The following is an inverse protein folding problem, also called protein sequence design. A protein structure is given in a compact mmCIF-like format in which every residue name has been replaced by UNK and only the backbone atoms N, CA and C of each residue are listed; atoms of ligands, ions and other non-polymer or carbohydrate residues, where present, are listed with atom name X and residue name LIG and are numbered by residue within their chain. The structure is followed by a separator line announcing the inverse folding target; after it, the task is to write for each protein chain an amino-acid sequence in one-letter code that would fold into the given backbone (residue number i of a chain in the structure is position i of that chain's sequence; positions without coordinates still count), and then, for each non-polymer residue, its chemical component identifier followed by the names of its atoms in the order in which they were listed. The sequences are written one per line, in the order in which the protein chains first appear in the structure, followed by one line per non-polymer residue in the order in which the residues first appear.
data_IF_338814844171
#
_entry.id   IF_338814844171
#
_cell.length_a   1.000
_cell.length_b   1.000
_cell.length_c   1.000
_cell.angle_alpha   90.00
_cell.angle_beta   90.00
_cell.angle_gamma   90.00
#
_symmetry.space_group_name_H-M   'P 1'
#
loop_
_entity.id
_entity.type
_entity.pdbx_description
1 polymer ?
#
# COMPACT_ATOMS: atom_id res chain seq x y z
N UNK A 1 -16.10 30.41 -2.42
CA UNK A 1 -17.36 31.22 -1.79
C UNK A 1 -18.38 30.35 -1.26
N UNK A 2 -18.25 30.43 0.42
CA UNK A 2 -19.16 29.96 1.00
C UNK A 2 -19.08 30.87 2.33
N UNK A 3 -19.91 31.55 2.65
CA UNK A 3 -20.10 32.73 3.92
C UNK A 3 -21.05 31.61 4.82
N UNK A 4 -20.58 31.76 5.77
CA UNK A 4 -21.38 31.22 7.50
C UNK A 4 -22.17 32.40 7.85
N UNK A 5 -23.29 32.16 8.41
CA UNK A 5 -24.21 32.97 8.90
C UNK A 5 -24.98 32.70 10.22
N UNK A 6 -23.89 33.65 11.01
CA UNK A 6 -24.14 33.21 12.41
C UNK A 6 -25.81 33.84 12.68
N UNK A 7 -26.69 33.47 13.08
CA UNK A 7 -28.02 34.19 13.99
C UNK A 7 -28.33 32.73 15.25
N UNK A 8 -27.53 33.26 16.58
CA UNK A 8 -28.60 33.04 17.89
C UNK A 8 -29.88 33.46 17.38
N UNK A 9 -30.66 32.32 17.70
CA UNK A 9 -31.84 33.05 18.81
C UNK A 9 -32.79 31.59 19.34
N UNK A 10 -32.97 31.94 20.83
CA UNK A 10 -33.93 31.65 21.56
C UNK A 10 -34.69 30.17 21.44
N UNK A 11 -34.47 29.74 23.04
CA UNK A 11 -35.32 29.11 24.36
C UNK A 11 -36.89 29.08 23.69
N UNK A 12 -37.35 28.03 23.43
CA UNK A 12 -38.36 27.74 24.06
C UNK A 12 -38.60 25.82 24.27
N UNK A 13 -38.77 25.87 25.47
CA UNK A 13 -39.31 24.79 25.67
C UNK A 13 -40.41 24.16 25.31
N UNK A 14 -40.46 22.47 25.16
CA UNK A 14 -42.10 21.54 25.12
C UNK A 14 -42.37 20.95 26.14
N UNK A 15 -43.21 20.82 26.49
CA UNK A 15 -44.16 20.69 27.31
C UNK A 15 -44.89 19.49 27.50
N UNK A 16 -45.34 18.22 28.24
CA UNK A 16 -45.13 17.00 28.20
C UNK A 16 -45.96 15.60 27.46
N UNK A 17 -45.11 14.85 26.88
CA UNK A 17 -45.80 13.52 26.98
C UNK A 17 -47.52 13.06 26.23
N UNK A 18 -48.18 13.00 25.84
CA UNK A 18 -49.67 12.09 25.99
C UNK A 18 -49.27 10.82 26.10
N UNK A 19 -50.40 9.93 27.33
CA UNK A 19 -50.79 8.68 27.75
C UNK A 19 -50.98 7.86 26.58
N UNK A 20 -49.83 7.09 26.39
CA UNK A 20 -50.78 5.53 25.60
C UNK A 20 -51.36 4.19 26.21
N UNK A 21 -52.75 4.66 26.41
CA UNK A 21 -53.31 3.66 26.95
C UNK A 21 -53.09 2.11 26.13
N UNK A 22 -52.78 1.42 26.67
CA UNK A 22 -52.09 0.02 25.63
C UNK A 22 -53.47 -0.77 26.70
N UNK A 23 -54.70 -1.09 25.84
CA UNK A 23 -55.61 -2.42 26.28
C UNK A 23 -54.95 -4.31 26.11
N UNK A 24 -54.92 -4.44 27.28
CA UNK A 24 -54.36 -5.85 27.06
C UNK A 24 -55.99 -6.86 26.44
N UNK A 25 -54.97 -7.41 25.36
CA UNK A 25 -55.87 -8.53 25.00
C UNK A 25 -55.81 -10.19 26.16
N UNK A 26 -56.32 -10.54 26.64
CA UNK A 26 -56.04 -12.12 26.84
C UNK A 26 -55.83 -13.00 26.22
N UNK A 27 -54.47 -13.62 26.01
CA UNK A 27 -54.10 -14.36 25.10
C UNK A 27 -54.17 -15.97 25.35
N UNK A 28 -54.99 -16.80 24.77
CA UNK A 28 -55.13 -17.92 25.25
C UNK A 28 -53.89 -19.16 25.82
N UNK A 29 -54.09 -20.07 26.68
CA UNK A 29 -53.62 -20.82 27.35
C UNK A 29 -53.26 -22.13 26.49
N UNK A 30 -52.35 -22.55 25.46
CA UNK A 30 -51.80 -23.36 25.06
C UNK A 30 -50.44 -24.49 25.42
N UNK A 31 -50.47 -25.67 25.90
CA UNK A 31 -49.31 -26.03 26.52
C UNK A 31 -47.74 -26.46 25.30
N UNK A 32 -47.28 -25.77 25.73
CA UNK A 32 -45.96 -25.73 25.46
C UNK A 32 -45.28 -27.27 25.37
N UNK A 33 -45.59 -28.03 24.24
CA UNK A 33 -44.44 -29.00 23.55
C UNK A 33 -42.92 -29.14 24.38
N UNK A 34 -42.59 -29.65 24.89
CA UNK A 34 -40.92 -29.45 25.76
C UNK A 34 -40.22 -29.38 24.54
N UNK A 35 -40.08 -28.85 23.41
CA UNK A 35 -38.58 -29.38 22.54
C UNK A 35 -37.23 -29.16 23.55
N UNK A 36 -36.41 -30.54 23.39
CA UNK A 36 -35.27 -30.57 24.18
C UNK A 36 -34.38 -29.30 23.61
N UNK A 37 -33.64 -28.69 23.86
CA UNK A 37 -32.45 -27.84 22.78
C UNK A 37 -31.59 -28.73 23.20
N UNK A 38 -31.37 -29.14 21.39
CA UNK A 38 -30.02 -29.37 21.34
C UNK A 38 -28.69 -28.61 21.71
N UNK A 39 -27.85 -30.02 21.93
CA UNK A 39 -26.90 -29.23 22.69
C UNK A 39 -25.97 -27.86 22.20
N UNK A 40 -25.76 -27.01 22.72
CA UNK A 40 -24.93 -25.69 21.53
C UNK A 40 -23.39 -25.88 21.75
N UNK A 41 -23.08 -27.08 21.34
CA UNK A 41 -21.54 -27.37 21.54
C UNK A 41 -21.62 -27.91 20.41
N UNK A 42 -21.69 -27.59 18.93
CA UNK A 42 -20.70 -27.25 17.36
C UNK A 42 -20.59 -26.43 16.55
N UNK A 43 -19.80 -25.34 17.30
CA UNK A 43 -19.55 -24.33 16.32
C UNK A 43 -18.12 -24.60 15.61
N UNK A 44 -18.19 -25.50 14.62
CA UNK A 44 -17.79 -26.24 14.12
C UNK A 44 -15.41 -25.40 14.25
N UNK A 45 -14.90 -26.38 15.09
CA UNK A 45 -13.75 -26.24 14.99
C UNK A 45 -13.31 -26.23 13.27
N UNK A 46 -12.06 -25.48 12.67
CA UNK A 46 -11.91 -25.42 11.22
C UNK A 46 -10.92 -27.03 11.04
N UNK A 47 -10.95 -27.70 9.81
CA UNK A 47 -10.50 -28.99 9.51
C UNK A 47 -9.27 -28.60 9.91
N UNK A 48 -8.41 -29.98 9.44
CA UNK A 48 -7.12 -29.32 9.19
C UNK A 48 -6.52 -28.85 7.98
N UNK A 49 -7.58 -29.91 6.85
CA UNK A 49 -7.56 -28.93 5.64
C UNK A 49 -7.81 -27.47 5.27
N UNK A 50 -9.26 -26.96 6.46
CA UNK A 50 -9.29 -25.29 6.46
C UNK A 50 -8.36 -24.89 7.14
N UNK A 51 -7.60 -24.94 8.03
CA UNK A 51 -6.38 -24.86 8.54
C UNK A 51 -5.42 -24.15 8.11
N UNK A 52 -4.91 -25.67 6.99
CA UNK A 52 -3.99 -25.40 6.31
C UNK A 52 -4.09 -24.53 5.10
N UNK A 53 -5.44 -24.64 3.99
CA UNK A 53 -5.79 -23.46 3.23
C UNK A 53 -6.07 -22.19 4.02
N UNK A 54 -6.56 -21.94 5.17
CA UNK A 54 -6.31 -20.54 5.57
C UNK A 54 -4.71 -19.97 5.86
N UNK A 55 -3.88 -20.85 6.34
CA UNK A 55 -2.17 -20.60 6.85
C UNK A 55 -1.74 -20.60 5.13
N UNK A 56 -1.99 -21.36 4.27
CA UNK A 56 -1.44 -20.98 2.64
C UNK A 56 -2.24 -19.70 2.17
N UNK A 57 -3.09 -19.65 2.54
CA UNK A 57 -3.85 -18.51 2.19
C UNK A 57 -3.05 -17.05 2.71
N UNK A 58 -3.09 -17.04 3.66
CA UNK A 58 -2.23 -16.13 4.46
C UNK A 58 -0.83 -15.80 3.94
N UNK A 59 -0.13 -16.77 4.10
CA UNK A 59 1.21 -17.16 3.75
C UNK A 59 1.59 -16.30 2.06
N UNK A 60 0.40 -16.69 1.44
CA UNK A 60 0.18 -15.99 0.09
C UNK A 60 -0.17 -14.57 0.22
N UNK A 61 -0.83 -13.47 1.12
CA UNK A 61 -1.28 -12.38 0.76
C UNK A 61 -0.33 -11.49 1.66
N UNK A 62 0.50 -11.08 0.66
CA UNK A 62 1.37 -9.78 1.37
C UNK A 62 1.00 -8.09 1.92
N UNK A 63 1.43 -7.70 2.98
CA UNK A 63 1.10 -6.45 3.82
C UNK A 63 1.75 -5.62 3.39
N UNK A 64 1.65 -4.42 2.23
CA UNK A 64 2.34 -2.89 2.20
C UNK A 64 2.07 -2.33 3.29
N UNK A 65 3.25 -1.82 4.09
CA UNK A 65 3.27 -1.21 5.21
C UNK A 65 3.57 0.28 5.01
N UNK A 66 2.15 1.24 4.95
CA UNK A 66 2.06 2.54 4.60
C UNK A 66 2.66 3.50 5.77
N UNK A 67 3.29 4.66 5.88
CA UNK A 67 3.27 5.68 7.25
C UNK A 67 4.70 5.92 7.16
N UNK A 68 4.66 6.99 8.35
CA UNK A 68 5.41 8.01 8.41
C UNK A 68 7.17 7.18 8.57
N UNK A 69 8.22 7.44 8.24
CA UNK A 69 9.50 7.00 8.71
C UNK A 69 10.62 7.79 8.65
N UNK A 70 10.10 8.81 8.98
CA UNK A 70 11.61 10.11 8.39
C UNK A 70 11.77 10.04 9.83
N UNK A 71 11.58 9.83 10.76
CA UNK A 71 12.68 9.90 12.60
C UNK A 71 12.27 8.72 13.03
N UNK A 72 13.19 8.04 13.79
CA UNK A 72 13.47 7.06 14.18
C UNK A 72 12.32 6.24 15.42
N UNK A 73 11.48 7.52 15.64
CA UNK A 73 9.84 6.87 16.83
C UNK A 73 9.16 6.11 15.17
N UNK A 74 9.27 7.19 14.34
CA UNK A 74 8.22 6.64 12.89
C UNK A 74 8.77 5.48 12.98
N UNK A 75 9.67 4.98 12.42
CA UNK A 75 10.24 3.92 11.96
C UNK A 75 10.48 2.74 12.57
N UNK A 76 10.59 2.84 14.49
CA UNK A 76 9.83 1.87 15.17
C UNK A 76 8.76 1.57 15.19
N UNK A 77 7.92 2.56 15.23
CA UNK A 77 6.44 2.38 14.92
C UNK A 77 6.26 0.98 14.04
N UNK A 78 6.11 1.71 12.59
CA UNK A 78 5.77 1.31 11.30
C UNK A 78 6.66 -0.62 11.33
N UNK A 79 7.86 -0.46 12.33
CA UNK A 79 8.65 -1.72 12.47
C UNK A 79 7.66 -2.46 13.60
N UNK A 80 6.99 -2.22 14.52
CA UNK A 80 6.05 -2.58 15.47
C UNK A 80 5.07 -3.65 14.79
N UNK A 81 4.31 -2.41 14.07
CA UNK A 81 3.72 -2.56 13.02
C UNK A 81 3.56 -3.97 11.98
N UNK A 82 4.74 -3.79 11.30
CA UNK A 82 5.23 -5.27 10.23
C UNK A 82 5.36 -6.34 11.58
N UNK A 83 6.00 -6.42 12.32
CA UNK A 83 6.56 -7.42 13.30
C UNK A 83 5.42 -8.12 13.99
N UNK A 84 4.60 -7.30 14.38
CA UNK A 84 2.76 -7.83 14.97
C UNK A 84 2.32 -8.91 13.79
N UNK A 85 2.52 -8.00 12.34
CA UNK A 85 2.42 -8.53 10.93
C UNK A 85 3.00 -9.96 10.81
N UNK A 86 4.02 -9.99 10.57
CA UNK A 86 4.88 -11.30 10.67
C UNK A 86 4.75 -12.09 11.56
N UNK A 87 4.91 -11.64 12.86
CA UNK A 87 4.35 -13.12 14.00
C UNK A 87 2.86 -13.58 13.36
N UNK A 88 2.46 -13.25 12.96
CA UNK A 88 0.60 -13.66 12.66
C UNK A 88 0.77 -14.06 11.16
N UNK A 89 2.14 -14.30 10.40
CA UNK A 89 2.29 -15.47 9.41
C UNK A 89 1.87 -14.45 8.23
N UNK A 90 1.77 -13.48 7.94
CA UNK A 90 1.88 -12.47 7.05
C UNK A 90 3.09 -11.98 6.55
N UNK A 91 3.45 -12.33 4.96
CA UNK A 91 4.42 -11.81 4.43
C UNK A 91 4.24 -10.04 4.58
N UNK A 92 5.24 -9.55 4.49
CA UNK A 92 5.30 -7.97 4.61
C UNK A 92 6.26 -7.13 3.82
N UNK A 93 5.97 -5.78 2.82
CA UNK A 93 6.89 -5.11 2.46
C UNK A 93 6.79 -3.58 3.41
N UNK A 94 8.01 -3.43 4.05
CA UNK A 94 7.69 -2.61 4.87
C UNK A 94 9.31 -1.15 4.23
N UNK A 95 8.36 -0.10 3.61
CA UNK A 95 9.38 0.77 2.89
C UNK A 95 11.33 0.80 3.16
N UNK A 96 11.01 1.26 4.52
CA UNK A 96 12.41 1.99 4.79
C UNK A 96 13.46 0.76 5.55
N UNK A 97 12.81 -0.58 5.63
CA UNK A 97 13.55 -2.01 6.03
C UNK A 97 13.85 -3.04 4.63
N UNK A 98 12.99 -2.91 3.72
CA UNK A 98 13.01 -3.74 2.73
C UNK A 98 13.34 -2.90 1.11
N UNK A 99 13.14 -1.86 0.80
CA UNK A 99 12.99 -0.61 0.18
C UNK A 99 14.81 -0.35 0.42
N UNK A 100 15.05 0.51 -0.44
CA UNK A 100 16.77 1.39 -0.95
C UNK A 100 16.87 2.26 0.26
N UNK A 101 18.24 2.35 0.90
CA UNK A 101 18.73 3.53 2.04
C UNK A 101 19.18 4.60 0.94
N UNK A 102 18.04 5.61 0.40
CA UNK A 102 18.31 6.51 -0.47
C UNK A 102 19.54 7.02 -0.38
N UNK A 103 20.33 7.92 1.21
CA UNK A 103 21.30 7.91 2.04
C UNK A 103 22.23 7.70 1.11
N UNK A 104 22.78 6.39 1.16
CA UNK A 104 23.92 5.86 0.91
C UNK A 104 24.16 5.45 -0.79
N UNK A 105 22.85 5.39 -1.33
CA UNK A 105 22.88 5.46 -2.56
C UNK A 105 22.91 7.14 -3.58
N UNK A 106 22.83 7.86 -2.55
CA UNK A 106 23.05 9.34 -3.20
C UNK A 106 24.39 10.04 -3.07
N UNK A 107 25.10 8.78 -1.81
CA UNK A 107 26.30 9.30 -2.06
C UNK A 107 26.94 8.94 -2.68
N UNK A 108 26.90 7.59 -3.01
CA UNK A 108 27.87 6.52 -4.41
C UNK A 108 27.26 7.64 -5.43
N UNK A 109 26.38 8.00 -6.02
CA UNK A 109 26.06 8.47 -7.09
C UNK A 109 26.80 9.73 -7.19
N UNK A 110 27.19 10.55 -5.97
CA UNK A 110 27.55 11.91 -6.22
C UNK A 110 29.49 11.88 -6.22
N UNK A 111 29.47 10.43 -5.46
CA UNK A 111 31.30 10.58 -5.57
C UNK A 111 31.50 9.91 -7.11
N UNK A 112 30.43 9.00 -8.11
CA UNK A 112 30.82 9.30 -9.15
C UNK A 112 30.57 10.11 -10.03
N UNK A 113 30.52 11.36 -9.89
CA UNK A 113 30.50 12.18 -10.63
C UNK A 113 28.70 12.95 -11.13
N UNK A 114 28.22 12.72 -10.47
CA UNK A 114 26.41 13.30 -10.81
C UNK A 114 26.56 14.36 -9.74
N UNK A 115 26.13 15.50 -10.23
CA UNK A 115 25.80 16.55 -9.62
C UNK A 115 24.41 16.18 -8.80
N UNK A 116 24.64 16.72 -7.05
CA UNK A 116 23.42 15.90 -6.24
C UNK A 116 21.71 16.29 -6.78
N UNK A 117 21.64 17.32 -7.37
CA UNK A 117 20.37 17.77 -7.70
C UNK A 117 20.04 16.57 -8.86
N UNK A 118 20.47 15.94 -10.10
CA UNK A 118 20.95 14.87 -10.95
C UNK A 118 20.39 14.11 -10.05
N UNK A 119 21.34 13.39 -9.46
CA UNK A 119 21.28 12.01 -8.65
C UNK A 119 20.16 11.89 -7.42
N UNK A 120 19.29 13.09 -6.88
CA UNK A 120 18.60 13.35 -6.39
C UNK A 120 17.11 13.24 -6.95
N UNK A 121 17.17 13.49 -8.47
CA UNK A 121 15.97 13.45 -9.65
C UNK A 121 16.18 11.88 -10.00
N UNK A 122 17.22 10.86 -9.79
CA UNK A 122 17.43 9.64 -9.75
C UNK A 122 16.85 8.41 -9.06
N UNK A 123 16.54 9.07 -7.65
CA UNK A 123 16.76 8.59 -6.72
C UNK A 123 15.56 8.71 -6.78
N UNK A 124 14.46 9.95 -6.86
CA UNK A 124 12.84 10.21 -6.55
C UNK A 124 12.53 9.49 -7.69
N UNK A 125 12.98 9.22 -8.87
CA UNK A 125 12.26 8.08 -9.72
C UNK A 125 12.34 6.75 -9.56
N UNK A 126 13.50 6.39 -8.76
CA UNK A 126 13.53 5.31 -8.76
C UNK A 126 12.60 4.42 -6.99
N UNK A 127 12.40 5.55 -6.19
CA UNK A 127 11.65 5.48 -4.97
C UNK A 127 9.99 5.16 -5.61
N UNK A 128 10.14 6.17 -6.43
CA UNK A 128 8.18 6.27 -6.47
C UNK A 128 8.06 5.15 -7.76
N UNK A 129 8.75 4.61 -8.60
CA UNK A 129 8.44 3.50 -9.33
C UNK A 129 8.56 2.31 -8.57
N UNK A 130 9.96 2.03 -7.49
CA UNK A 130 9.41 1.01 -6.54
C UNK A 130 8.23 1.05 -5.84
N UNK A 131 7.59 2.10 -5.02
CA UNK A 131 6.91 1.81 -4.49
C UNK A 131 5.62 1.68 -4.98
N UNK A 132 5.38 2.56 -6.15
CA UNK A 132 4.31 2.22 -7.22
C UNK A 132 4.40 0.74 -7.23
N UNK A 133 5.64 -0.11 -7.84
CA UNK A 133 5.39 -1.42 -8.36
C UNK A 133 5.03 -2.15 -6.91
N UNK A 134 5.33 -2.09 -5.65
CA UNK A 134 5.60 -3.16 -4.25
C UNK A 134 3.78 -2.98 -4.15
N UNK A 135 3.67 -1.55 -4.04
CA UNK A 135 2.09 -1.23 -3.70
C UNK A 135 0.86 -2.14 -4.63
N UNK A 136 1.33 -1.86 -6.16
CA UNK A 136 0.00 -2.28 -6.96
C UNK A 136 0.26 -3.99 -7.48
N UNK A 137 1.36 -4.55 -7.51
CA UNK A 137 1.71 -6.01 -8.14
C UNK A 137 2.36 -6.83 -7.11
N UNK A 138 2.84 -6.38 -6.34
CA UNK A 138 3.73 -7.14 -4.97
C UNK A 138 3.06 -7.42 -3.93
N UNK A 139 2.17 -6.49 -3.06
CA UNK A 139 1.32 -6.51 -2.18
C UNK A 139 0.04 -6.88 -2.44
N UNK A 140 -0.81 -7.37 -1.49
CA UNK A 140 -2.25 -7.48 -1.87
C UNK A 140 -2.93 -6.42 -0.94
N UNK A 141 -2.74 -6.33 0.18
CA UNK A 141 -3.59 -5.82 0.96
C UNK A 141 -2.45 -4.32 1.78
N UNK A 142 -3.22 -3.44 2.55
CA UNK A 142 -2.22 -2.33 2.85
C UNK A 142 -2.77 -2.19 4.19
N UNK A 143 -1.62 -2.11 5.17
CA UNK A 143 -1.97 -1.35 6.40
C UNK A 143 -1.13 0.31 6.54
N UNK A 144 -2.02 0.65 6.71
CA UNK A 144 -2.32 2.22 6.84
C UNK A 144 -1.46 3.49 8.02
N UNK A 145 -0.52 3.04 8.29
CA UNK A 145 -0.53 4.51 9.82
C UNK A 145 -1.01 5.92 9.71
N UNK A 146 -1.80 6.28 10.33
CA UNK A 146 -2.33 7.46 10.00
C UNK A 146 -2.03 8.48 11.26
N UNK A 147 -1.20 7.98 11.90
CA UNK A 147 -0.44 9.04 12.98
C UNK A 147 0.19 10.04 12.47
N UNK A 148 -0.14 11.55 13.46
CA UNK A 148 0.93 12.59 12.82
C UNK A 148 -0.40 13.76 12.95
N UNK A 149 0.26 15.15 12.70
CA UNK A 149 -0.94 16.17 13.13
C UNK A 149 -1.66 16.18 11.63
N UNK A 150 -0.52 16.10 10.76
CA UNK A 150 -0.95 15.91 9.45
C UNK A 150 -0.47 14.32 9.66
N UNK A 151 -0.89 13.71 8.66
CA UNK A 151 -0.82 12.10 7.92
C UNK A 151 0.53 12.63 7.04
N UNK A 152 0.96 11.73 6.73
CA UNK A 152 2.32 11.29 5.82
C UNK A 152 1.51 11.50 4.58
N UNK A 153 2.29 12.17 3.80
CA UNK A 153 2.02 12.80 1.96
C UNK A 153 2.06 11.65 1.17
N UNK A 154 3.28 10.65 1.62
CA UNK A 154 3.37 9.61 0.76
C UNK A 154 2.31 8.02 1.00
N UNK A 155 2.16 8.51 2.48
CA UNK A 155 1.45 7.62 2.97
C UNK A 155 0.23 7.54 2.44
N UNK A 156 -0.57 8.82 2.05
CA UNK A 156 -1.82 9.64 1.93
C UNK A 156 -1.77 9.05 0.24
N UNK A 157 -0.64 9.46 -0.20
CA UNK A 157 -0.73 9.27 -1.86
C UNK A 157 -0.82 7.59 -2.09
N UNK A 158 -0.28 6.48 -1.29
CA UNK A 158 -0.05 5.06 -1.64
C UNK A 158 -1.92 4.70 -1.21
N UNK A 159 -2.16 5.23 0.42
CA UNK A 159 -3.35 4.77 0.25
C UNK A 159 -4.35 5.01 -0.62
N UNK A 160 -4.77 6.42 -0.76
CA UNK A 160 -5.39 6.81 -1.70
C UNK A 160 -5.47 5.93 -3.67
N UNK A 161 -3.88 5.25 -4.06
CA UNK A 161 -3.81 4.18 -5.13
C UNK A 161 -4.61 3.12 -4.83
N UNK A 162 -4.03 2.61 -3.55
CA UNK A 162 -4.99 1.30 -2.91
C UNK A 162 -6.26 1.09 -2.70
N UNK A 163 -6.54 2.16 -2.18
CA UNK A 163 -8.21 2.06 -2.47
C UNK A 163 -8.99 2.30 -4.04
N UNK A 164 -8.43 2.91 -5.24
CA UNK A 164 -8.76 3.15 -6.44
C UNK A 164 -8.43 1.78 -6.81
N UNK A 165 -7.50 1.13 -6.53
CA UNK A 165 -7.48 -0.23 -6.80
C UNK A 165 -8.32 -1.64 -6.19
N UNK A 166 -9.41 -0.87 -5.07
CA UNK A 166 -9.73 -1.85 -4.59
C UNK A 166 -9.18 -2.39 -3.54
N UNK A 167 -8.00 -2.18 -3.07
CA UNK A 167 -7.19 -3.29 -2.55
C UNK A 167 -7.78 -2.84 -0.86
N UNK A 168 -8.18 -4.46 -0.14
CA UNK A 168 -8.60 -4.06 1.37
C UNK A 168 -7.41 -3.68 2.11
N UNK A 169 -8.19 -2.92 2.54
CA UNK A 169 -7.07 -1.50 3.86
C UNK A 169 -7.24 -1.60 5.19
N UNK A 170 -6.22 -1.50 5.88
CA UNK A 170 -6.59 -1.13 7.69
C UNK A 170 -5.95 -0.24 8.13
N UNK A 171 -6.29 0.77 8.60
CA UNK A 171 -6.22 2.03 9.17
C UNK A 171 -5.54 1.93 10.87
N UNK A 172 -4.47 2.43 11.07
CA UNK A 172 -4.12 2.60 12.24
C UNK A 172 -3.85 3.81 12.65
N UNK A 173 -4.34 4.26 13.94
CA UNK A 173 -3.75 5.64 14.87
C UNK A 173 -4.29 6.11 16.33
N UNK A 174 -3.23 6.14 17.18
CA UNK A 174 -3.46 6.20 18.22
C UNK A 174 -3.10 7.81 18.74
N UNK A 175 -3.33 8.42 17.52
CA UNK A 175 -3.42 9.96 18.01
C UNK A 175 -4.19 10.73 18.72
N UNK A 176 -3.71 10.78 20.11
CA UNK A 176 -4.52 11.40 21.44
C UNK A 176 -5.26 13.18 21.37
N UNK A 177 -4.69 14.21 20.00
CA UNK A 177 -5.08 14.78 19.46
C UNK A 177 -6.24 14.76 18.86
N UNK A 178 -6.49 13.94 18.41
CA UNK A 178 -8.12 13.25 18.18
C UNK A 178 -9.51 13.47 19.22
N UNK A 179 -9.07 13.29 20.38
CA UNK A 179 -9.75 13.12 22.02
C UNK A 179 -10.00 14.66 22.38
N UNK A 180 -8.94 15.80 21.38
CA UNK A 180 -9.27 16.75 21.70
C UNK A 180 -9.58 17.73 20.28
N UNK A 181 -10.70 17.58 19.78
CA UNK A 181 -11.26 18.03 18.46
C UNK A 181 -10.85 17.82 17.64
N UNK A 182 -9.20 16.99 17.21
CA UNK A 182 -8.51 16.88 16.11
C UNK A 182 -9.50 15.90 15.28
N UNK A 183 -10.50 16.27 14.67
CA UNK A 183 -11.09 14.92 13.46
C UNK A 183 -10.20 14.57 11.97
N UNK A 184 -9.75 13.58 12.12
CA UNK A 184 -9.28 12.78 11.01
C UNK A 184 -9.82 13.68 9.23
N UNK A 185 -8.84 14.37 8.79
CA UNK A 185 -9.82 14.86 7.27
C UNK A 185 -10.75 13.70 6.83
N UNK A 186 -11.90 14.28 6.73
CA UNK A 186 -12.84 13.14 6.11
C UNK A 186 -12.96 12.52 4.62
N UNK A 187 -11.69 13.10 3.74
CA UNK A 187 -11.41 12.82 2.47
C UNK A 187 -10.58 11.18 2.75
N UNK A 188 -9.67 11.34 3.70
CA UNK A 188 -8.74 10.40 4.76
C UNK A 188 -9.59 9.20 5.33
N UNK A 189 -10.20 9.47 5.86
CA UNK A 189 -11.42 8.82 6.93
C UNK A 189 -12.19 7.77 5.71
N UNK A 190 -12.69 7.95 5.05
CA UNK A 190 -13.30 7.77 3.76
C UNK A 190 -12.73 6.56 2.69
N UNK A 191 -11.12 6.79 3.00
CA UNK A 191 -10.48 5.98 2.57
C UNK A 191 -10.42 4.34 2.93
N UNK A 192 -10.75 4.23 3.89
CA UNK A 192 -11.02 2.96 4.99
C UNK A 192 -12.31 3.45 5.83
N UNK A 193 -13.47 3.20 4.87
CA UNK A 193 -14.40 3.32 5.50
C UNK A 193 -15.14 4.18 6.59
N UNK A 194 -14.74 4.97 6.99
CA UNK A 194 -14.56 5.37 8.52
C UNK A 194 -14.18 4.63 9.85
N UNK A 195 -13.42 3.52 9.21
CA UNK A 195 -12.97 2.95 10.03
C UNK A 195 -11.43 3.32 10.61
N UNK A 196 -10.44 2.61 12.20
CA UNK A 196 -9.64 2.40 12.29
C UNK A 196 -9.00 1.94 13.31
N UNK A 197 -8.17 1.01 13.69
CA UNK A 197 -7.66 0.40 15.01
C UNK A 197 -6.79 1.72 15.61
N UNK A 198 -7.06 1.81 17.32
CA UNK A 198 -6.19 2.63 17.92
C UNK A 198 -4.75 2.00 18.59
N UNK A 199 -4.45 0.17 18.12
CA UNK A 199 -3.93 -0.19 18.54
C UNK A 199 -3.48 -1.17 18.28
N UNK A 200 -1.89 -1.53 17.69
CA UNK A 200 -0.84 -2.16 16.95
C UNK A 200 -1.42 -3.59 17.14
N UNK A 201 -2.01 -3.87 18.32
CA UNK A 201 -2.11 -5.69 18.22
C UNK A 201 -3.72 -5.79 18.29
N UNK A 202 -4.70 -4.83 18.26
CA UNK A 202 -5.84 -4.88 16.87
C UNK A 202 -5.71 -5.10 15.67
N UNK A 203 -4.39 -4.62 14.73
CA UNK A 203 -4.36 -4.59 13.36
C UNK A 203 -4.67 -6.19 12.83
N UNK A 204 -4.27 -6.91 13.34
CA UNK A 204 -4.53 -8.74 12.46
C UNK A 204 -5.81 -8.91 12.65
N UNK A 205 -6.49 -8.61 13.76
CA UNK A 205 -8.02 -8.80 13.75
C UNK A 205 -8.68 -8.47 13.08
N UNK A 206 -8.22 -6.81 12.89
CA UNK A 206 -8.75 -5.79 11.80
C UNK A 206 -8.31 -6.59 10.39
N UNK A 207 -7.18 -6.53 9.76
CA UNK A 207 -7.00 -7.73 8.62
C UNK A 207 -7.61 -8.32 8.38
N UNK A 208 -8.09 -9.71 9.26
CA UNK A 208 -8.18 -10.46 8.55
C UNK A 208 -10.27 -10.55 8.62
N UNK A 209 -10.60 -9.14 9.60
CA UNK A 209 -11.92 -9.13 9.12
C UNK A 209 -12.37 -9.02 8.23
N UNK A 210 -11.57 -7.34 7.64
CA UNK A 210 -11.41 -6.69 6.01
C UNK A 210 -11.28 -7.42 4.71
N UNK A 211 -10.72 -8.36 5.04
CA UNK A 211 -9.92 -9.67 4.38
C UNK A 211 -11.23 -10.68 3.86
N UNK A 212 -11.52 -11.56 4.94
CA UNK A 212 -13.04 -11.92 5.02
C UNK A 212 -14.06 -11.29 4.64
N UNK A 213 -14.37 -10.10 4.50
CA UNK A 213 -15.29 -9.01 3.94
C UNK A 213 -14.67 -8.86 2.32
N UNK A 214 -14.23 -8.17 2.28
CA UNK A 214 -13.23 -8.44 0.52
C UNK A 214 -13.51 -9.82 0.08
N UNK A 215 -13.29 -11.18 0.65
CA UNK A 215 -12.80 -12.14 -0.18
C UNK A 215 -14.35 -12.65 -0.34
N UNK A 216 -15.55 -11.99 0.12
CA UNK A 216 -17.27 -12.50 0.42
C UNK A 216 -17.72 -11.49 -1.13
N UNK A 217 -16.81 -10.31 -1.23
CA UNK A 217 -17.41 -9.70 -2.39
C UNK A 217 -16.80 -9.80 -3.47
N UNK A 218 -16.16 -11.07 -3.57
CA UNK A 218 -15.33 -11.79 -4.57
C UNK A 218 -13.64 -11.52 -4.88
N UNK A 219 -13.60 -10.34 -3.90
CA UNK A 219 -12.06 -10.17 -3.58
C UNK A 219 -10.77 -11.59 -4.01
N UNK A 220 -9.84 -11.21 -4.82
CA UNK A 220 -8.80 -12.57 -3.78
C UNK A 220 -7.47 -11.61 -4.20
N UNK A 221 -6.56 -12.22 -3.08
CA UNK A 221 -4.55 -12.06 -3.56
C UNK A 221 -4.53 -11.82 -5.12
N UNK A 222 -3.27 -11.39 -5.39
CA UNK A 222 -3.00 -11.92 -6.86
C UNK A 222 -3.31 -11.27 -7.78
N UNK A 223 -4.27 -11.06 -7.58
CA UNK A 223 -5.70 -10.73 -8.82
C UNK A 223 -5.21 -9.23 -9.81
N UNK A 224 -5.10 -9.62 -11.24
CA UNK A 224 -5.26 -9.01 -11.93
C UNK A 224 -6.00 -8.33 -12.03
N UNK A 225 -7.15 -8.44 -11.06
CA UNK A 225 -8.58 -7.77 -10.91
C UNK A 225 -8.75 -6.10 -10.75
N UNK A 226 -8.00 -5.93 -10.45
CA UNK A 226 -7.20 -4.74 -9.62
C UNK A 226 -6.77 -3.34 -11.04
N UNK A 227 -8.00 -2.87 -12.00
CA UNK A 227 -7.92 -2.15 -12.76
C UNK A 227 -6.54 -2.95 -13.81
N UNK A 228 -7.23 -3.36 -14.80
CA UNK A 228 -6.44 -4.05 -16.12
C UNK A 228 -7.53 -3.68 -17.08
N UNK A 229 -6.65 -2.58 -18.45
CA UNK A 229 -5.32 -2.57 -18.62
C UNK A 229 -4.98 -1.53 -17.17
N UNK A 230 -3.80 -1.01 -16.71
CA UNK A 230 -3.51 -0.08 -16.24
C UNK A 230 -2.90 0.96 -17.06
N UNK A 231 -3.76 2.19 -16.29
CA UNK A 231 -3.71 3.76 -17.16
C UNK A 231 -1.60 4.11 -17.47
N UNK A 232 -1.38 4.31 -19.17
CA UNK A 232 0.05 4.32 -19.31
C UNK A 232 0.91 4.46 -18.83
N UNK A 233 0.81 5.43 -17.89
CA UNK A 233 1.75 6.28 -17.07
C UNK A 233 2.12 5.46 -15.68
N UNK A 234 1.32 4.88 -15.19
CA UNK A 234 1.25 4.08 -14.25
C UNK A 234 1.47 2.31 -14.65
N UNK A 235 1.25 1.91 -15.40
CA UNK A 235 1.79 1.10 -16.12
C UNK A 235 3.87 0.78 -16.33
N UNK A 236 3.98 2.25 -16.75
CA UNK A 236 5.44 2.41 -16.67
C UNK A 236 6.29 2.71 -15.62
N UNK A 237 5.65 3.25 -14.26
CA UNK A 237 5.97 3.14 -13.05
C UNK A 237 5.86 1.96 -12.77
N UNK A 238 5.12 1.06 -12.43
CA UNK A 238 5.08 -0.76 -12.49
C UNK A 238 5.98 -1.12 -12.96
N UNK A 239 5.97 -1.12 -14.48
CA UNK A 239 7.15 -1.67 -15.45
C UNK A 239 9.04 -1.64 -14.69
N UNK A 240 8.86 -0.16 -14.44
CA UNK A 240 10.79 0.39 -13.95
C UNK A 240 10.61 -0.07 -12.94
N UNK A 241 9.54 -0.28 -11.60
CA UNK A 241 9.58 -0.60 -10.58
C UNK A 241 9.85 -2.04 -10.18
N UNK A 242 9.23 -2.66 -11.45
CA UNK A 242 9.64 -4.54 -11.49
C UNK A 242 11.05 -4.48 -11.72
N UNK A 243 11.62 -4.07 -12.86
CA UNK A 243 13.06 -4.20 -13.16
C UNK A 243 13.90 -3.75 -12.13
N UNK A 244 13.38 -2.61 -11.31
CA UNK A 244 14.54 -2.40 -10.34
C UNK A 244 14.85 -3.03 -9.36
N UNK A 245 13.23 -3.64 -8.78
CA UNK A 245 13.10 -5.31 -7.74
C UNK A 245 13.70 -6.17 -8.26
N UNK A 246 13.78 -6.42 -9.33
CA UNK A 246 14.30 -7.72 -10.09
C UNK A 246 16.47 -7.54 -9.61
N UNK A 247 16.37 -6.50 -10.19
CA UNK A 247 18.11 -6.38 -9.63
C UNK A 247 18.66 -6.21 -8.72
N UNK A 248 18.09 -5.67 -7.60
CA UNK A 248 17.83 -5.61 -6.33
C UNK A 248 17.81 -7.34 -5.71
N UNK A 249 16.62 -7.91 -5.87
CA UNK A 249 16.71 -9.29 -5.45
C UNK A 249 17.57 -10.48 -6.36
N UNK A 250 18.07 -10.07 -6.84
CA UNK A 250 19.44 -10.52 -7.94
C UNK A 250 18.43 -11.62 -8.64
N UNK A 251 17.11 -12.04 -9.22
CA UNK A 251 16.41 -11.92 -10.23
C UNK A 251 16.35 -12.14 -11.61
N UNK A 252 16.35 -12.46 -12.67
CA UNK A 252 17.24 -12.62 -14.06
C UNK A 252 15.48 -11.88 -14.31
N UNK A 253 15.72 -10.41 -15.38
CA UNK A 253 14.53 -9.87 -15.68
C UNK A 253 14.44 -10.84 -17.41
N UNK A 254 13.33 -11.22 -17.04
CA UNK A 254 12.57 -11.51 -18.63
C UNK A 254 11.77 -10.32 -19.00
N UNK A 255 12.80 -9.25 -19.83
CA UNK A 255 12.55 -7.98 -20.34
C UNK A 255 11.23 -8.53 -21.32
N UNK A 256 9.88 -8.91 -21.12
CA UNK A 256 9.05 -8.69 -22.85
C UNK A 256 8.95 -7.42 -23.25
N UNK A 257 9.41 -7.35 -24.88
CA UNK A 257 9.14 -6.57 -25.46
C UNK A 257 8.31 -5.35 -25.73
N UNK A 258 7.26 -5.51 -25.10
CA UNK A 258 5.72 -4.59 -25.47
C UNK A 258 6.16 -3.91 -24.61
N UNK A 259 6.02 -3.56 -23.59
CA UNK A 259 6.35 -2.68 -22.48
C UNK A 259 7.05 -1.56 -22.76
N UNK A 260 7.75 -1.09 -23.87
CA UNK A 260 8.26 0.22 -23.98
C UNK A 260 7.47 0.77 -25.35
N UNK A 261 6.43 1.45 -25.08
CA UNK A 261 6.18 2.71 -25.83
C UNK A 261 6.23 3.60 -24.52
N UNK A 262 7.52 4.27 -25.00
CA UNK A 262 7.96 6.14 -25.13
C UNK A 262 7.00 6.51 -25.71
N UNK A 263 7.06 7.88 -25.33
CA UNK A 263 5.95 8.45 -26.52
C UNK A 263 7.12 8.73 -27.52
N UNK A 264 6.47 8.65 -29.13
CA UNK A 264 7.01 8.45 -30.41
C UNK A 264 8.55 8.82 -30.31
N UNK A 265 9.47 8.39 -30.57
CA UNK A 265 11.03 8.49 -31.29
C UNK A 265 11.08 7.11 -31.79
N UNK A 266 10.89 6.85 -33.15
CA UNK A 266 10.56 6.26 -33.72
C UNK A 266 12.34 5.88 -33.99
N UNK A 267 12.84 4.50 -33.43
CA UNK A 267 14.20 3.66 -34.56
C UNK A 267 15.05 3.22 -33.42
N UNK A 268 15.12 3.34 -32.12
CA UNK A 268 16.39 2.49 -31.12
C UNK A 268 15.64 1.47 -30.52
N UNK A 269 15.93 0.16 -30.88
CA UNK A 269 16.37 -1.01 -30.02
C UNK A 269 17.26 -1.29 -29.08
N UNK A 270 17.25 -1.25 -27.37
CA UNK A 270 18.07 -1.69 -26.29
C UNK A 270 18.36 -2.99 -26.79
N UNK A 271 19.91 -2.49 -26.34
CA UNK A 271 20.82 -3.42 -26.47
C UNK A 271 20.95 -4.39 -25.04
N UNK A 272 21.44 -5.66 -25.35
CA UNK A 272 21.52 -6.60 -23.54
C UNK A 272 22.54 -6.01 -22.67
N UNK A 273 22.59 -5.86 -21.80
CA UNK A 273 23.89 -4.67 -21.43
C UNK A 273 24.07 -6.25 -19.43
N UNK A 274 25.39 -6.15 -19.55
CA UNK A 274 25.85 -7.38 -18.62
C UNK A 274 25.81 -6.60 -17.34
N UNK A 275 25.19 -7.20 -16.18
CA UNK A 275 25.30 -6.48 -14.72
C UNK A 275 26.80 -7.20 -13.86
N UNK A 276 27.72 -5.79 -13.10
CA UNK A 276 28.41 -6.33 -12.38
C UNK A 276 28.51 -6.92 -11.67
N UNK A 277 28.87 -8.09 -11.25
CA UNK A 277 28.66 -9.23 -10.15
C UNK A 277 28.94 -8.68 -8.54
N UNK A 278 27.84 -8.58 -8.09
CA UNK A 278 27.74 -7.76 -6.48
C UNK A 278 28.77 -9.03 -5.80
N UNK A 279 30.19 -8.16 -4.84
CA UNK A 279 30.91 -8.79 -4.35
C UNK A 279 30.61 -8.41 -3.06
N UNK A 280 29.37 -8.39 -2.34
CA UNK A 280 29.27 -8.46 -0.68
C UNK A 280 28.07 -10.11 -0.16
N UNK A 281 28.45 -10.05 0.51
CA UNK A 281 27.98 -11.43 1.03
C UNK A 281 26.52 -11.39 0.91
N UNK A 282 25.66 -12.39 0.58
CA UNK A 282 23.90 -12.79 0.97
C UNK A 282 23.48 -11.91 2.12
N UNK A 283 22.40 -10.87 1.76
CA UNK A 283 22.06 -10.53 3.10
C UNK A 283 22.73 -9.04 3.06
N UNK A 284 23.69 -8.64 2.70
CA UNK A 284 24.39 -7.48 3.04
C UNK A 284 24.34 -6.02 1.71
N UNK A 285 23.73 -5.17 1.91
CA UNK A 285 23.14 -4.33 1.23
C UNK A 285 24.27 -3.64 0.22
N UNK A 286 23.95 -3.66 -1.04
CA UNK A 286 25.30 -3.39 -2.10
C UNK A 286 24.65 -2.34 -3.14
N UNK A 287 25.51 -1.46 -2.41
CA UNK A 287 24.72 0.62 -2.68
C UNK A 287 25.72 0.47 -3.32
N UNK A 288 26.21 0.13 -3.76
CA UNK A 288 27.81 0.48 -5.66
C UNK A 288 26.79 -0.19 -6.68
N UNK A 289 25.82 -1.45 -6.35
CA UNK A 289 25.09 -2.07 -7.25
C UNK A 289 23.73 -1.39 -7.19
N UNK A 290 22.87 -1.38 -6.06
CA UNK A 290 21.83 -0.24 -6.52
C UNK A 290 22.09 1.24 -6.94
N UNK A 291 22.98 1.91 -6.63
CA UNK A 291 23.70 2.75 -7.84
C UNK A 291 23.41 2.48 -9.21
N UNK A 292 24.10 1.50 -9.73
CA UNK A 292 24.22 0.80 -10.81
C UNK A 292 22.96 0.33 -11.49
N UNK A 293 22.28 0.20 -10.80
CA UNK A 293 20.61 -0.34 -11.37
C UNK A 293 19.73 1.53 -11.06
N UNK A 294 20.24 1.72 -10.31
CA UNK A 294 19.30 3.15 -10.75
C UNK A 294 19.74 4.05 -11.61
N UNK A 295 21.07 4.08 -12.31
CA UNK A 295 21.32 5.09 -13.11
C UNK A 295 21.39 4.24 -14.17
N UNK A 296 21.08 2.52 -14.49
CA UNK A 296 21.03 2.06 -15.67
C UNK A 296 19.56 2.44 -16.28
N UNK A 297 18.77 2.31 -14.92
CA UNK A 297 17.05 2.61 -15.70
C UNK A 297 16.91 3.99 -15.46
N UNK A 298 17.35 5.08 -14.79
CA UNK A 298 16.81 6.23 -14.55
C UNK A 298 18.26 7.61 -15.33
N UNK A 299 18.90 7.41 -15.23
CA UNK A 299 19.85 8.50 -15.93
C UNK A 299 19.61 8.44 -17.12
N UNK A 300 19.40 9.85 -17.67
CA UNK A 300 19.27 10.94 -19.00
C UNK A 300 20.17 10.03 -19.79
N UNK A 301 21.51 9.50 -19.79
CA UNK A 301 21.93 9.88 -21.02
C UNK A 301 21.84 8.60 -21.95
N UNK A 302 20.70 7.38 -21.43
CA UNK A 302 19.74 6.57 -22.44
C UNK A 302 18.71 7.46 -23.05
N UNK A 303 18.53 8.72 -22.78
CA UNK A 303 17.67 9.45 -23.86
C UNK A 303 18.35 10.40 -24.36
N UNK A 304 19.69 10.18 -24.89
CA UNK A 304 20.38 11.35 -25.17
C UNK A 304 21.95 10.37 -26.43
N UNK A 305 21.64 9.25 -26.82
CA UNK A 305 22.69 8.84 -28.00
C UNK A 305 21.91 8.68 -29.11
N UNK A 306 21.80 9.54 -30.19
CA UNK A 306 21.31 9.13 -31.09
C UNK A 306 22.83 7.90 -31.60
N UNK A 307 22.35 6.97 -32.28
CA UNK A 307 23.41 5.87 -32.80
C UNK A 307 24.54 6.76 -34.06
N UNK A 308 25.17 6.36 -33.42
CA UNK A 308 26.43 6.90 -34.47
C UNK A 308 26.54 6.51 -35.79
N UNK A 309 25.73 7.67 -36.98
CA UNK A 309 25.71 6.97 -37.93
C UNK A 309 24.81 7.82 -38.80
N UNK A 310 24.18 9.36 -38.29
CA UNK A 310 23.38 10.11 -38.93
C UNK A 310 24.05 11.52 -38.96
N UNK A 311 24.65 11.58 -39.78
CA UNK A 311 24.97 12.80 -40.82
C UNK A 311 23.75 13.03 -41.44
N UNK A 312 23.39 14.61 -40.51
CA UNK A 312 22.38 15.26 -41.81
C UNK A 312 23.05 16.10 -42.70
N UNK A 313 22.95 15.55 -44.08
CA UNK A 313 23.01 16.31 -45.55
C UNK A 313 21.81 16.93 -45.88
N UNK A 314 21.63 17.71 -45.22
CA UNK A 314 20.84 19.13 -45.61
C UNK A 314 21.47 20.38 -46.65
N UNK A 315 21.86 19.74 -48.04
CA UNK A 315 22.02 20.80 -48.97
C UNK A 315 20.70 21.19 -48.99
N UNK A 316 19.86 22.23 -49.57
CA UNK A 316 18.94 23.22 -50.13
C UNK A 316 18.24 23.46 -49.04
#
# INVERSE_FOLDING_TARGET
MWTFNSRHDECSSPDPFPSLRFDHPQADVTPLQKNRPQSREDRGRPTPLEVNNKLLSLSTCRVYCAGPLFNGSERNEMTQIADRLVASGYPVYLPHRDGMEFRLVLDVLVRRGYEKATAGQFLHSAIFALDVYQLIKACDVVVWNLNGRVPDEGAVSEAAMAWILGKPMVAYSDDARSLIEGRINPLLYGLVDFQKVTRIDEIVAALELTLGNARRQGWKPGSNSTVNPLPPRVARAVSDGAALWSLLDGSPLELTHELHHMPNFQGMVPQPVAFGTSSKPPGEVDNERIADCVIQLFAPERLATPPAGFTSNATV
#
